data_IF_044625278316
#
_entry.id   IF_044625278316
#
_cell.length_a   1.000
_cell.length_b   1.000
_cell.length_c   1.000
_cell.angle_alpha   90.00
_cell.angle_beta   90.00
_cell.angle_gamma   90.00
#
_symmetry.space_group_name_H-M   'P 1'
#
loop_
_entity.id
_entity.type
_entity.pdbx_description
1 polymer ?
#
# COMPACT_ATOMS: atom_id res chain seq x y z
N UNK A 1 -7.03 14.68 -18.04
CA UNK A 1 -8.43 15.52 -18.62
C UNK A 1 -9.22 15.63 -17.58
N UNK A 2 -9.70 14.39 -17.09
CA UNK A 2 -10.89 14.98 -16.33
C UNK A 2 -10.86 15.42 -14.96
N UNK A 3 -9.51 15.53 -14.47
CA UNK A 3 -9.24 16.37 -13.02
C UNK A 3 -8.62 17.94 -13.18
N UNK A 4 -8.47 18.16 -14.36
CA UNK A 4 -8.73 19.18 -14.95
C UNK A 4 -10.46 20.05 -15.19
N UNK A 5 -10.65 18.79 -15.72
CA UNK A 5 -12.20 19.22 -16.23
C UNK A 5 -12.82 19.83 -14.79
N UNK A 6 -13.05 18.91 -13.82
CA UNK A 6 -13.81 18.73 -12.90
C UNK A 6 -13.15 19.71 -11.46
N UNK A 7 -11.77 19.96 -11.53
CA UNK A 7 -11.49 21.05 -10.44
C UNK A 7 -11.04 19.79 -9.54
N UNK A 8 -10.99 19.09 -9.30
CA UNK A 8 -10.68 18.06 -8.46
C UNK A 8 -9.09 17.57 -8.48
N UNK A 9 -8.70 17.86 -7.07
CA UNK A 9 -6.85 17.06 -7.21
C UNK A 9 -7.26 15.59 -8.18
N UNK A 10 -6.40 15.28 -8.57
CA UNK A 10 -5.67 13.93 -9.26
C UNK A 10 -4.79 13.09 -8.00
N UNK A 11 -5.31 11.94 -7.95
CA UNK A 11 -4.20 10.89 -7.09
C UNK A 11 -3.97 9.65 -8.08
N UNK A 12 -2.40 9.98 -8.58
CA UNK A 12 -2.46 9.27 -9.72
C UNK A 12 -0.89 7.90 -9.14
N UNK A 13 -0.91 7.59 -7.98
CA UNK A 13 0.01 6.84 -7.48
C UNK A 13 -0.57 5.77 -6.70
N UNK A 14 -1.88 5.28 -6.76
CA UNK A 14 -2.48 4.47 -6.23
C UNK A 14 -1.75 3.11 -6.81
N UNK A 15 -1.57 1.58 -6.25
CA UNK A 15 -1.15 1.26 -6.95
C UNK A 15 -2.10 -0.35 -7.20
N UNK A 16 -1.89 -1.20 -8.34
CA UNK A 16 -2.66 -2.52 -8.17
C UNK A 16 -2.12 -3.82 -8.49
N UNK A 17 -1.08 -3.69 -9.46
CA UNK A 17 0.26 -4.89 -9.56
C UNK A 17 1.56 -5.07 -8.96
N UNK A 18 1.95 -3.50 -8.94
CA UNK A 18 3.15 -3.13 -9.04
C UNK A 18 3.59 -3.11 -6.94
N UNK A 19 3.77 -3.97 -6.97
CA UNK A 19 4.23 -3.79 -5.01
C UNK A 19 5.62 -2.93 -4.90
N UNK A 20 5.44 -2.59 -3.52
CA UNK A 20 5.82 -1.21 -2.97
C UNK A 20 7.78 -2.43 -2.90
N UNK A 21 9.28 -1.71 -3.30
CA UNK A 21 10.45 -1.97 -3.88
C UNK A 21 10.24 -3.08 -4.26
N UNK A 22 11.70 -3.65 -4.18
CA UNK A 22 12.32 -5.05 -5.24
C UNK A 22 11.21 -6.53 -4.59
N UNK A 23 11.76 -7.72 -4.88
CA UNK A 23 11.67 -8.57 -4.70
C UNK A 23 12.44 -9.05 -3.32
N UNK A 24 11.98 -9.48 -2.10
CA UNK A 24 13.09 -9.81 -0.77
C UNK A 24 12.79 -8.78 0.35
N UNK A 25 12.07 -7.01 -0.36
CA UNK A 25 12.16 -6.32 0.30
C UNK A 25 11.17 -6.06 1.54
N UNK A 26 11.15 -5.33 2.85
CA UNK A 26 9.80 -5.73 4.00
C UNK A 26 8.55 -5.43 3.57
N UNK A 27 8.66 -4.47 2.52
CA UNK A 27 7.44 -3.53 1.97
C UNK A 27 6.62 -4.63 0.92
N UNK A 28 7.72 -5.70 0.17
CA UNK A 28 7.17 -5.68 -1.31
C UNK A 28 6.22 -7.34 -1.30
N UNK A 29 5.06 -6.47 -0.35
CA UNK A 29 4.06 -7.65 -0.17
C UNK A 29 3.05 -6.95 -0.75
N UNK A 30 1.55 -7.63 -0.54
CA UNK A 30 0.55 -7.61 -0.47
C UNK A 30 0.19 -6.56 0.56
N UNK A 31 0.51 -6.61 1.76
CA UNK A 31 0.18 -6.12 3.34
C UNK A 31 1.04 -4.34 3.08
N UNK A 32 2.13 -4.68 2.09
CA UNK A 32 2.78 -3.14 1.92
C UNK A 32 2.18 -2.28 0.76
N UNK A 33 1.53 -3.13 -0.33
CA UNK A 33 0.65 -2.00 -1.17
C UNK A 33 -0.36 -1.42 -0.45
N UNK A 34 -1.78 -2.44 0.49
CA UNK A 34 -2.13 -1.94 1.13
C UNK A 34 -2.48 -0.81 1.79
N UNK A 35 -1.12 -1.00 2.83
CA UNK A 35 -0.80 -0.06 3.57
C UNK A 35 -0.41 1.76 2.88
N UNK A 36 -0.08 1.32 1.66
CA UNK A 36 0.63 2.52 0.91
C UNK A 36 -0.83 2.88 0.39
N UNK A 37 -2.06 2.47 -0.18
CA UNK A 37 -3.02 2.74 -1.01
C UNK A 37 -3.92 3.31 0.38
N UNK A 38 -3.70 3.16 1.57
CA UNK A 38 -4.82 3.55 2.62
C UNK A 38 -4.26 4.37 2.89
N UNK A 39 -2.82 4.85 3.45
CA UNK A 39 -2.21 5.84 3.53
C UNK A 39 -2.60 7.33 2.70
N UNK A 40 -2.50 6.96 1.31
CA UNK A 40 -2.54 7.55 0.00
C UNK A 40 -4.39 8.35 -0.10
N UNK A 41 -5.26 7.39 0.14
CA UNK A 41 -6.35 7.84 0.34
C UNK A 41 -6.55 8.60 1.45
N UNK A 42 -6.39 8.03 2.61
CA UNK A 42 -6.98 9.16 3.76
C UNK A 42 -5.81 9.96 3.77
N UNK A 43 -4.95 10.48 3.46
CA UNK A 43 -3.93 11.73 3.37
C UNK A 43 -4.79 12.67 2.13
N UNK A 44 -4.96 12.20 1.14
CA UNK A 44 -5.92 12.97 0.14
C UNK A 44 -7.06 13.36 0.34
N UNK A 45 -7.82 12.70 1.77
CA UNK A 45 -8.90 13.23 1.51
C UNK A 45 -8.97 14.01 2.81
N UNK A 46 -7.95 13.66 3.37
CA UNK A 46 -7.85 15.22 4.98
C UNK A 46 -7.65 14.43 5.99
N UNK A 47 -7.78 13.29 6.33
CA UNK A 47 -7.32 12.46 7.23
C UNK A 47 -6.29 12.25 7.82
N UNK A 48 -5.85 11.55 8.84
CA UNK A 48 -4.83 11.14 9.76
C UNK A 48 -4.83 9.46 9.82
N UNK A 49 -3.45 9.48 8.68
CA UNK A 49 -2.96 8.10 8.53
C UNK A 49 -1.92 7.50 9.29
N UNK A 50 -1.62 8.12 10.49
CA UNK A 50 -0.31 7.78 11.49
C UNK A 50 -0.80 6.56 11.83
N UNK A 51 -1.77 5.91 12.30
CA UNK A 51 -2.19 4.46 12.61
C UNK A 51 -1.88 3.33 11.67
N UNK A 52 -2.13 3.71 10.39
CA UNK A 52 -1.69 2.75 9.08
C UNK A 52 -0.22 2.92 8.83
N UNK A 53 0.38 4.18 9.04
CA UNK A 53 1.81 4.02 8.89
C UNK A 53 2.75 3.37 9.65
N UNK A 54 1.99 3.36 11.08
CA UNK A 54 2.68 2.11 12.38
C UNK A 54 2.24 0.69 11.62
N UNK A 55 1.57 0.55 10.98
CA UNK A 55 1.53 -0.86 11.05
C UNK A 55 2.39 -1.79 9.94
N UNK A 56 3.19 -2.49 10.47
CA UNK A 56 3.84 -3.65 10.51
C UNK A 56 3.52 -4.36 9.25
N UNK A 57 4.23 -4.26 8.18
CA UNK A 57 4.13 -5.14 6.98
C UNK A 57 4.47 -6.65 6.31
N UNK A 58 5.99 -6.39 7.40
CA UNK A 58 6.91 -7.42 7.08
C UNK A 58 6.06 -8.72 7.41
N UNK A 59 6.62 -9.80 6.57
CA UNK A 59 6.70 -11.20 7.24
C UNK A 59 7.06 -11.65 8.55
N UNK A 60 6.49 -11.15 9.59
CA UNK A 60 6.66 -11.73 10.72
C UNK A 60 5.76 -12.96 11.22
N UNK A 61 5.06 -13.72 10.36
CA UNK A 61 4.83 -14.90 10.56
C UNK A 61 6.00 -16.20 10.38
N UNK A 62 5.66 -16.92 11.52
CA UNK A 62 6.49 -18.40 11.19
C UNK A 62 5.83 -18.65 9.96
N UNK A 63 6.62 -19.42 9.11
CA UNK A 63 6.51 -20.02 7.88
C UNK A 63 6.06 -21.34 8.45
N UNK A 64 4.79 -21.88 9.15
CA UNK A 64 4.73 -23.23 8.98
C UNK A 64 4.02 -24.15 7.94
N UNK A 65 3.95 -23.54 6.75
CA UNK A 65 3.29 -24.10 6.00
C UNK A 65 4.40 -25.44 5.03
N UNK A 66 3.45 -26.44 5.36
CA UNK A 66 4.08 -27.66 4.70
C UNK A 66 3.96 -27.81 3.16
N UNK A 67 4.50 -27.46 2.20
CA UNK A 67 4.56 -27.94 0.97
C UNK A 67 5.11 -28.82 0.19
N UNK A 68 3.90 -29.96 0.09
CA UNK A 68 5.01 -31.08 -0.40
C UNK A 68 5.16 -31.09 -1.60
N UNK A 69 5.86 -32.00 -1.74
CA UNK A 69 6.89 -32.19 -3.55
C UNK A 69 5.92 -32.98 -4.30
#
# INVERSE_FOLDING_TARGET
>A
QIGAETGVRYVDVLRDDDLIGKPGDPEHSWLGLMRFDFVTIVEALGGDASALKSLDVRDVAKDEAKYPQ
#
